data_IF_582712666662
#
_entry.id   IF_582712666662
#
_cell.length_a   1.000
_cell.length_b   1.000
_cell.length_c   1.000
_cell.angle_alpha   90.00
_cell.angle_beta   90.00
_cell.angle_gamma   90.00
#
_symmetry.space_group_name_H-M   'P 1'
#
loop_
_entity.id
_entity.type
_entity.pdbx_description
1 polymer ?
#
# COMPACT_ATOMS: atom_id res chain seq x y z
N UNK A 1 -6.26 38.64 49.46
CA UNK A 1 -6.99 37.79 48.19
C UNK A 1 -6.00 38.82 46.79
N UNK A 2 -5.24 38.49 45.89
CA UNK A 2 -4.83 39.04 44.82
C UNK A 2 -3.69 38.83 44.61
N UNK A 3 -2.74 37.60 44.18
CA UNK A 3 -1.45 37.55 43.66
C UNK A 3 -1.49 36.34 42.90
N UNK A 4 -2.52 35.38 42.17
CA UNK A 4 -2.72 34.08 41.79
C UNK A 4 -3.31 33.73 40.17
N UNK A 5 -3.56 34.86 39.38
CA UNK A 5 -3.73 35.19 38.10
C UNK A 5 -2.98 35.33 36.95
N UNK A 6 -1.55 36.02 37.65
CA UNK A 6 -0.58 36.74 36.33
C UNK A 6 -0.11 35.23 35.86
N UNK A 7 -0.27 33.67 36.11
CA UNK A 7 0.95 32.71 35.40
C UNK A 7 -0.09 31.88 34.59
N UNK A 8 -1.33 31.69 34.36
CA UNK A 8 -2.12 30.96 33.37
C UNK A 8 -1.77 31.62 32.06
N UNK A 9 -1.58 32.57 32.05
CA UNK A 9 -2.12 33.23 30.15
C UNK A 9 -0.88 32.87 29.61
N UNK A 10 0.44 33.20 30.28
CA UNK A 10 1.61 32.84 29.37
C UNK A 10 2.02 31.75 29.02
N UNK A 11 1.38 30.62 29.63
CA UNK A 11 1.36 29.45 29.44
C UNK A 11 0.75 28.62 27.83
N UNK A 12 -0.26 29.60 27.46
CA UNK A 12 -1.47 29.11 26.67
C UNK A 12 -0.67 30.44 25.26
N UNK A 13 -0.27 31.03 25.15
CA UNK A 13 0.99 32.22 24.49
C UNK A 13 2.41 31.18 23.91
N UNK A 14 2.61 30.60 24.91
CA UNK A 14 3.75 29.15 24.33
C UNK A 14 3.43 28.41 23.51
N UNK A 15 2.22 27.69 24.05
CA UNK A 15 2.07 26.35 23.21
C UNK A 15 1.48 26.84 22.20
N UNK A 16 0.70 27.79 21.33
CA UNK A 16 0.44 28.36 19.97
C UNK A 16 1.68 29.02 18.96
N UNK A 17 2.60 29.10 20.18
CA UNK A 17 3.52 29.47 19.34
C UNK A 17 4.88 28.40 18.39
N UNK A 18 4.68 27.45 19.74
CA UNK A 18 5.62 26.32 19.28
C UNK A 18 4.60 25.08 17.96
N UNK A 19 3.37 25.17 18.28
CA UNK A 19 2.88 24.47 17.02
C UNK A 19 2.54 25.27 15.75
N UNK A 20 2.74 26.63 16.26
CA UNK A 20 2.52 27.45 14.34
C UNK A 20 4.13 27.36 14.14
N UNK A 21 4.95 27.54 14.70
CA UNK A 21 6.48 26.89 14.45
C UNK A 21 6.72 25.78 13.95
N UNK A 22 6.14 24.91 14.08
CA UNK A 22 6.43 23.37 13.91
C UNK A 22 5.71 23.35 12.47
N UNK A 23 4.05 23.87 12.52
CA UNK A 23 3.76 23.91 10.89
C UNK A 23 4.49 24.90 9.98
N UNK A 24 5.06 25.84 10.30
CA UNK A 24 5.91 26.60 9.44
C UNK A 24 7.50 25.95 8.99
N UNK A 25 8.10 25.24 9.71
CA UNK A 25 9.50 24.38 9.67
C UNK A 25 8.67 22.91 8.57
N UNK A 26 7.57 22.47 8.96
CA UNK A 26 7.14 21.35 8.10
C UNK A 26 6.63 21.94 6.61
N UNK A 27 6.64 23.07 6.26
CA UNK A 27 5.54 24.02 5.46
C UNK A 27 7.09 24.25 4.22
N UNK A 28 8.03 24.14 4.92
CA UNK A 28 9.11 25.16 4.59
C UNK A 28 10.31 23.62 3.94
N UNK A 29 9.95 22.34 4.53
CA UNK A 29 10.90 21.16 3.93
C UNK A 29 9.92 20.44 2.75
N UNK A 30 8.87 20.65 2.38
CA UNK A 30 8.37 20.24 1.11
C UNK A 30 8.90 20.91 -0.26
N UNK A 31 8.87 19.66 -1.18
CA UNK A 31 9.11 19.98 -2.55
C UNK A 31 8.09 20.15 -2.98
N UNK A 32 7.34 21.45 -3.26
CA UNK A 32 6.40 21.81 -4.19
C UNK A 32 6.64 21.10 -5.29
N UNK A 33 7.33 21.69 -6.10
CA UNK A 33 7.27 20.84 -7.85
C UNK A 33 7.51 19.13 -7.79
N UNK A 34 8.15 18.43 -6.47
CA UNK A 34 8.34 16.84 -6.79
C UNK A 34 6.56 16.39 -6.41
N UNK A 35 5.62 17.02 -5.62
CA UNK A 35 4.79 17.18 -4.84
C UNK A 35 3.45 17.57 -6.04
N UNK A 36 3.42 18.47 -6.54
CA UNK A 36 2.64 18.38 -8.03
C UNK A 36 3.20 17.36 -9.14
N UNK A 37 4.32 16.74 -9.53
CA UNK A 37 4.54 16.08 -10.06
C UNK A 37 4.03 14.33 -9.71
N UNK A 38 4.18 14.65 -8.14
CA UNK A 38 3.31 13.37 -7.90
C UNK A 38 1.95 12.87 -7.72
N UNK A 39 1.54 14.16 -7.61
CA UNK A 39 -0.06 14.42 -7.57
C UNK A 39 -0.19 13.95 -9.16
N UNK A 40 0.16 14.55 -9.93
CA UNK A 40 -0.17 14.26 -11.52
C UNK A 40 0.23 12.99 -11.95
N UNK A 41 1.23 11.94 -10.98
CA UNK A 41 1.23 10.46 -11.52
C UNK A 41 0.02 9.62 -10.92
N UNK A 42 -0.17 10.21 -9.67
CA UNK A 42 -1.26 9.39 -8.69
C UNK A 42 -2.52 9.52 -9.33
N UNK A 43 -3.03 10.63 -10.31
CA UNK A 43 -4.39 10.88 -10.96
C UNK A 43 -4.06 9.90 -12.11
N UNK A 44 -2.91 9.98 -12.69
CA UNK A 44 -2.68 9.14 -13.90
C UNK A 44 -2.58 7.65 -13.65
N UNK A 45 -1.95 7.02 -12.25
CA UNK A 45 -2.22 5.67 -11.75
C UNK A 45 -3.48 5.34 -11.88
N UNK A 46 -4.51 6.32 -10.86
CA UNK A 46 -5.63 5.59 -9.97
C UNK A 46 -6.72 5.60 -10.69
N UNK A 47 -7.13 6.35 -11.84
CA UNK A 47 -7.83 7.43 -12.22
C UNK A 47 -8.48 5.91 -12.56
N UNK A 48 -7.81 4.92 -14.14
CA UNK A 48 -8.37 3.94 -14.79
C UNK A 48 -8.90 2.73 -13.95
N UNK A 49 -7.69 3.25 -13.13
CA UNK A 49 -8.40 1.49 -11.91
C UNK A 49 -9.92 1.79 -11.40
N UNK A 50 -9.92 2.83 -10.78
CA UNK A 50 -11.63 3.55 -10.50
C UNK A 50 -12.35 3.05 -11.31
N UNK A 51 -12.14 3.50 -12.51
CA UNK A 51 -12.95 3.82 -13.49
C UNK A 51 -13.18 2.26 -14.15
N UNK A 52 -12.46 1.03 -13.69
CA UNK A 52 -11.92 -0.51 -14.58
C UNK A 52 -12.81 -1.04 -13.07
N UNK A 53 -12.98 -0.72 -12.21
CA UNK A 53 -13.59 -1.48 -11.01
C UNK A 53 -14.79 -1.42 -10.76
N UNK A 54 -15.82 0.18 -11.16
CA UNK A 54 -17.21 0.40 -11.66
C UNK A 54 -17.56 -0.19 -12.54
N UNK A 55 -16.95 -1.08 -13.59
CA UNK A 55 -16.92 -1.73 -14.57
C UNK A 55 -17.46 -3.20 -14.37
N UNK A 56 -16.96 -3.18 -13.42
CA UNK A 56 -16.63 -4.63 -13.01
C UNK A 56 -18.06 -5.22 -12.65
N UNK A 57 -18.69 -4.35 -11.65
CA UNK A 57 -20.00 -4.76 -10.85
C UNK A 57 -20.79 -4.76 -11.80
N UNK A 58 -21.01 -3.99 -12.96
CA UNK A 58 -22.01 -4.13 -14.29
C UNK A 58 -21.70 -4.89 -15.44
N UNK A 59 -20.45 -5.29 -15.73
CA UNK A 59 -19.86 -6.26 -17.04
C UNK A 59 -18.92 -7.62 -16.91
N UNK A 60 -18.61 -7.73 -15.29
CA UNK A 60 -17.84 -8.64 -15.11
C UNK A 60 -16.02 -8.35 -15.44
N UNK A 61 -15.63 -9.11 -15.08
CA UNK A 61 -13.91 -8.54 -14.75
C UNK A 61 -13.51 -9.05 -16.34
N UNK A 62 -13.97 -10.03 -17.09
CA UNK A 62 -13.86 -10.39 -18.51
C UNK A 62 -14.73 -9.37 -18.90
N UNK A 63 -15.06 -8.85 -19.27
CA UNK A 63 -15.72 -7.64 -20.22
C UNK A 63 -14.84 -6.98 -20.92
N UNK A 64 -14.97 -6.87 -21.96
CA UNK A 64 -14.42 -6.06 -22.88
C UNK A 64 -13.85 -4.48 -22.37
N UNK A 65 -15.02 -3.85 -21.84
CA UNK A 65 -15.01 -2.66 -21.00
C UNK A 65 -14.17 -2.09 -19.91
N UNK A 66 -13.94 -4.06 -19.34
CA UNK A 66 -12.92 -4.02 -18.14
C UNK A 66 -11.73 -3.77 -18.54
N UNK A 67 -11.47 -4.70 -19.52
CA UNK A 67 -10.33 -5.71 -20.57
C UNK A 67 -9.47 -3.98 -21.20
N UNK A 68 -10.30 -3.34 -21.96
CA UNK A 68 -10.01 -2.24 -22.71
C UNK A 68 -8.90 -0.97 -21.39
N UNK A 69 -9.77 -0.93 -20.35
CA UNK A 69 -9.37 -0.26 -19.15
C UNK A 69 -8.13 -0.70 -18.82
N UNK A 70 -7.94 -2.00 -18.50
CA UNK A 70 -6.86 -2.95 -18.01
C UNK A 70 -6.07 -2.55 -19.54
N UNK A 71 -5.77 -2.38 -20.81
CA UNK A 71 -5.25 -1.61 -21.79
C UNK A 71 -4.41 0.00 -21.14
N UNK A 72 -5.53 0.73 -21.18
CA UNK A 72 -5.05 2.24 -20.63
C UNK A 72 -4.04 2.00 -19.33
N UNK A 73 -4.69 1.13 -18.22
CA UNK A 73 -3.69 0.77 -17.03
C UNK A 73 -2.52 0.09 -17.29
N UNK A 74 -1.62 -0.59 -18.08
CA UNK A 74 -0.97 -1.11 -18.20
C UNK A 74 0.45 -0.18 -19.01
N UNK A 75 -0.49 1.01 -19.82
CA UNK A 75 0.10 1.73 -20.52
C UNK A 75 0.57 3.00 -19.87
N UNK A 76 -0.19 3.32 -18.82
CA UNK A 76 0.37 4.59 -17.79
C UNK A 76 0.95 3.92 -16.47
N UNK A 77 1.21 2.65 -16.59
CA UNK A 77 2.07 2.05 -15.22
C UNK A 77 3.22 1.95 -15.91
N UNK A 78 4.04 1.84 -17.24
CA UNK A 78 5.01 2.15 -18.06
C UNK A 78 5.51 3.43 -17.41
N UNK A 79 4.45 4.15 -18.42
CA UNK A 79 5.22 5.69 -18.39
C UNK A 79 5.48 6.27 -17.07
N UNK A 80 4.13 6.00 -15.76
CA UNK A 80 4.92 6.60 -14.37
C UNK A 80 6.05 5.73 -13.82
N UNK A 81 6.04 4.86 -14.04
CA UNK A 81 7.25 4.12 -13.62
C UNK A 81 8.69 4.65 -14.26
N UNK A 82 8.76 5.28 -15.56
CA UNK A 82 9.97 5.61 -15.95
C UNK A 82 10.17 6.93 -15.09
N UNK A 83 9.00 7.88 -14.50
CA UNK A 83 8.76 9.06 -13.98
C UNK A 83 9.67 8.31 -12.70
N UNK A 84 9.03 7.69 -11.99
CA UNK A 84 9.01 7.41 -10.50
C UNK A 84 10.64 6.90 -10.47
N UNK A 85 11.23 5.78 -11.33
CA UNK A 85 12.02 5.67 -11.12
C UNK A 85 13.59 6.45 -11.33
N UNK A 86 13.53 7.42 -12.37
CA UNK A 86 13.76 8.81 -12.41
C UNK A 86 14.03 9.37 -10.84
N UNK A 87 12.95 10.01 -10.37
CA UNK A 87 12.59 10.80 -9.10
C UNK A 87 13.86 9.99 -8.25
N UNK A 88 13.39 8.31 -7.99
CA UNK A 88 13.94 7.31 -7.09
C UNK A 88 15.47 7.33 -7.19
N UNK A 89 15.85 7.22 -8.36
CA UNK A 89 17.27 7.24 -9.03
C UNK A 89 18.17 8.86 -8.56
N UNK A 90 17.39 9.66 -8.60
CA UNK A 90 17.91 11.18 -7.90
C UNK A 90 18.19 11.37 -6.52
N UNK A 91 16.70 10.86 -5.81
CA UNK A 91 16.46 11.11 -4.71
C UNK A 91 16.89 10.06 -3.69
N UNK A 92 16.81 9.13 -3.86
CA UNK A 92 16.57 8.08 -2.97
C UNK A 92 15.15 7.72 -2.57
N UNK A 93 14.90 7.28 -1.68
CA UNK A 93 13.30 6.83 -1.38
C UNK A 93 13.08 8.53 -0.64
N UNK A 94 12.29 9.28 -1.11
CA UNK A 94 11.60 10.58 -0.41
C UNK A 94 10.72 10.44 0.63
N UNK A 95 11.16 10.25 2.01
CA UNK A 95 9.76 10.73 3.25
C UNK A 95 8.63 11.71 2.95
N UNK A 96 7.70 11.50 3.36
CA UNK A 96 6.35 12.20 3.73
C UNK A 96 6.71 13.75 3.96
N UNK A 97 7.71 13.81 4.51
CA UNK A 97 8.35 15.19 5.80
C UNK A 97 9.10 15.99 3.53
N UNK A 98 9.04 15.23 2.75
CA UNK A 98 9.31 16.13 1.54
C UNK A 98 8.32 16.05 0.55
N UNK A 99 7.60 15.13 0.12
CA UNK A 99 6.42 14.68 -0.62
C UNK A 99 5.09 14.61 0.06
N UNK A 100 5.16 14.53 1.38
CA UNK A 100 3.97 14.52 1.39
C UNK A 100 3.28 13.02 2.15
N UNK A 101 2.05 13.05 2.13
CA UNK A 101 1.67 11.30 2.81
C UNK A 101 1.40 10.62 1.34
N UNK A 102 0.73 11.56 0.48
CA UNK A 102 0.27 11.02 -0.74
C UNK A 102 1.05 10.88 -2.00
N UNK A 103 2.31 11.90 -1.99
CA UNK A 103 3.47 11.69 -2.64
C UNK A 103 4.34 10.17 -2.40
N UNK A 104 4.34 10.01 -1.67
CA UNK A 104 5.23 8.48 -0.71
C UNK A 104 4.37 7.74 -1.07
N UNK A 105 3.23 7.55 -1.10
CA UNK A 105 2.02 6.58 -1.39
C UNK A 105 2.29 6.44 -2.52
N UNK A 106 2.35 7.19 -3.84
CA UNK A 106 2.65 7.18 -5.35
C UNK A 106 3.40 6.49 -5.71
N UNK A 107 5.02 7.28 -4.76
CA UNK A 107 6.13 6.25 -5.12
C UNK A 107 5.85 5.20 -4.45
N UNK A 108 4.99 4.67 -3.76
CA UNK A 108 4.92 3.11 -3.46
C UNK A 108 4.17 2.23 -4.60
N UNK A 109 3.41 3.20 -4.83
CA UNK A 109 2.00 2.78 -6.01
C UNK A 109 2.21 2.38 -6.81
N UNK A 110 3.03 2.77 -7.48
CA UNK A 110 3.83 3.03 -9.03
C UNK A 110 4.63 1.61 -9.30
N UNK A 111 5.60 1.63 -7.89
CA UNK A 111 6.57 0.34 -7.76
C UNK A 111 5.92 -0.73 -7.72
N UNK A 112 5.16 -1.14 -7.20
CA UNK A 112 4.11 -2.14 -6.16
C UNK A 112 3.15 -2.74 -7.37
N UNK A 113 2.82 -1.84 -8.44
CA UNK A 113 1.95 -1.89 -9.73
C UNK A 113 2.92 -2.45 -10.58
N UNK A 114 4.05 -2.25 -10.45
CA UNK A 114 5.55 -2.62 -11.65
C UNK A 114 5.47 -4.01 -12.13
N UNK A 115 6.36 -4.46 -12.53
CA UNK A 115 6.60 -6.20 -12.64
C UNK A 115 7.16 -6.64 -11.24
N UNK A 116 7.58 -7.94 -11.13
CA UNK A 116 7.86 -8.82 -10.10
C UNK A 116 9.76 -8.08 -9.61
N UNK A 117 10.04 -8.27 -11.23
CA UNK A 117 11.66 -8.10 -11.11
C UNK A 117 12.06 -6.50 -11.07
N UNK A 118 10.88 -5.64 -11.37
CA UNK A 118 11.28 -4.22 -10.19
C UNK A 118 11.01 -3.82 -9.16
N UNK A 119 10.08 -4.70 -9.02
CA UNK A 119 9.47 -4.93 -7.37
C UNK A 119 10.78 -5.39 -6.31
N UNK A 120 11.15 -6.23 -6.98
CA UNK A 120 12.27 -7.03 -6.31
C UNK A 120 14.17 -6.11 -6.02
N UNK A 121 13.71 -5.57 -7.28
CA UNK A 121 15.08 -4.32 -7.18
C UNK A 121 15.04 -3.42 -6.36
N UNK A 122 13.44 -2.52 -5.83
CA UNK A 122 13.81 -1.73 -5.22
C UNK A 122 13.10 -2.56 -3.44
N UNK A 123 12.54 -3.38 -3.40
CA UNK A 123 12.34 -3.65 -1.99
C UNK A 123 13.65 -3.67 -0.77
N UNK A 124 15.24 -4.02 -1.43
CA UNK A 124 15.93 -3.66 -0.14
C UNK A 124 15.84 -2.14 0.24
N UNK A 125 15.41 -1.04 -0.50
CA UNK A 125 15.68 0.39 -0.60
C UNK A 125 14.00 0.78 0.33
N UNK A 126 13.30 -0.18 -0.08
CA UNK A 126 12.03 0.08 0.77
C UNK A 126 11.96 -0.04 2.02
N UNK A 127 12.19 -1.36 2.49
CA UNK A 127 12.75 -1.93 3.70
C UNK A 127 13.71 -0.46 4.34
N UNK A 128 14.76 -0.69 3.77
CA UNK A 128 15.36 0.78 4.53
C UNK A 128 14.84 1.80 4.27
N UNK A 129 13.78 2.54 3.59
CA UNK A 129 12.87 3.77 3.78
C UNK A 129 12.28 3.38 5.06
N UNK A 130 11.34 2.38 5.07
CA UNK A 130 10.59 1.72 6.27
C UNK A 130 11.17 2.31 7.79
N UNK A 131 12.18 1.42 7.99
CA UNK A 131 13.55 1.40 8.95
C UNK A 131 13.61 2.77 9.38
N UNK A 132 13.67 4.11 8.70
CA UNK A 132 14.39 5.56 8.62
C UNK A 132 12.82 6.07 9.14
N UNK A 133 11.68 5.54 8.65
CA UNK A 133 10.49 6.14 9.23
C UNK A 133 9.87 7.31 7.51
N UNK A 134 10.74 7.08 6.72
CA UNK A 134 10.38 7.18 5.10
C UNK A 134 8.92 6.69 4.54
N UNK A 135 8.86 5.70 4.80
CA UNK A 135 7.48 4.77 4.09
C UNK A 135 6.80 3.84 5.51
N UNK A 136 5.74 3.89 4.50
CA UNK A 136 4.88 2.90 6.10
C UNK A 136 4.96 1.39 6.05
N UNK A 137 4.93 0.87 7.03
CA UNK A 137 5.41 -0.40 7.17
C UNK A 137 3.97 -0.92 6.23
N UNK A 138 2.99 -0.68 6.46
CA UNK A 138 1.63 -1.19 5.64
C UNK A 138 1.87 -1.31 4.23
N UNK A 139 2.66 -0.53 3.83
CA UNK A 139 2.77 -0.54 2.08
C UNK A 139 3.97 -1.36 1.81
N UNK A 140 4.93 -1.65 2.99
CA UNK A 140 5.83 -2.82 3.04
C UNK A 140 5.37 -3.73 2.63
N UNK A 141 4.31 -4.37 3.74
CA UNK A 141 3.65 -5.79 3.95
C UNK A 141 2.84 -6.22 3.27
N UNK A 142 2.56 -4.96 2.21
CA UNK A 142 1.84 -5.48 0.56
C UNK A 142 2.89 -5.61 -0.37
N UNK A 143 3.70 -4.86 -0.09
CA UNK A 143 4.90 -5.73 -1.48
C UNK A 143 5.45 -6.85 -0.87
N UNK A 144 5.57 -7.27 0.10
CA UNK A 144 6.35 -8.19 0.52
C UNK A 144 5.19 -9.72 0.44
N UNK A 145 3.99 -9.30 0.49
CA UNK A 145 3.50 -10.42 0.22
C UNK A 145 3.15 -10.56 -1.15
N UNK A 146 2.75 -9.60 -2.18
CA UNK A 146 3.18 -10.10 -3.38
C UNK A 146 4.30 -10.38 -3.96
N UNK A 147 5.48 -9.66 -3.45
CA UNK A 147 6.81 -10.84 -4.47
C UNK A 147 6.58 -12.14 -3.85
N UNK A 148 6.19 -12.63 -2.60
CA UNK A 148 6.36 -14.02 -2.19
C UNK A 148 5.12 -14.51 -3.32
N UNK A 149 4.36 -14.18 -3.02
CA UNK A 149 3.46 -14.97 -4.15
C UNK A 149 3.57 -15.01 -5.67
N UNK A 150 4.51 -13.91 -5.80
CA UNK A 150 4.92 -14.22 -7.25
C UNK A 150 6.21 -14.89 -7.31
N UNK A 151 6.99 -15.27 -6.44
CA UNK A 151 8.12 -16.66 -6.39
C UNK A 151 7.57 -17.59 -5.98
N UNK A 152 6.42 -18.05 -5.67
CA UNK A 152 5.53 -19.63 -5.42
C UNK A 152 5.52 -19.75 -3.99
N UNK A 153 5.78 -18.62 -3.36
CA UNK A 153 5.92 -18.83 -1.61
C UNK A 153 4.57 -18.27 -1.17
N UNK A 154 4.05 -18.25 0.36
CA UNK A 154 3.20 -18.32 0.92
C UNK A 154 3.04 -16.89 1.50
N UNK A 155 2.21 -15.97 1.29
CA UNK A 155 2.24 -14.79 1.78
C UNK A 155 2.24 -14.28 3.58
N UNK A 156 2.66 -13.75 3.94
CA UNK A 156 2.87 -13.27 5.83
C UNK A 156 2.10 -12.73 6.00
N UNK A 157 1.17 -11.92 5.77
CA UNK A 157 0.38 -10.51 5.99
C UNK A 157 -1.15 -10.81 5.71
N UNK A 158 -1.50 -11.92 4.49
CA UNK A 158 -2.87 -12.04 3.79
C UNK A 158 -3.26 -11.21 3.30
N UNK A 159 -2.55 -10.09 2.57
CA UNK A 159 -3.02 -8.89 2.20
C UNK A 159 -2.89 -8.87 0.51
N UNK A 160 -2.92 -10.37 0.12
CA UNK A 160 -3.01 -10.70 -1.47
C UNK A 160 -4.28 -11.03 -1.48
N UNK A 161 -5.00 -11.16 -2.34
CA UNK A 161 -6.53 -11.62 -2.71
C UNK A 161 -6.41 -12.24 -4.27
N UNK A 162 -6.52 -13.60 -4.69
CA UNK A 162 -6.46 -14.10 -5.75
C UNK A 162 -8.09 -14.09 -6.38
N UNK A 163 -8.19 -14.66 -7.68
CA UNK A 163 -9.25 -15.34 -8.13
C UNK A 163 -9.51 -16.66 -8.03
N UNK A 164 -9.86 -17.78 -7.49
CA UNK A 164 -10.16 -18.98 -8.16
C UNK A 164 -10.86 -19.23 -9.67
N UNK A 165 -9.58 -20.08 -9.96
CA UNK A 165 -10.13 -20.11 -11.52
C UNK A 165 -11.11 -21.11 -12.25
N UNK A 166 -11.64 -21.88 -11.21
CA UNK A 166 -13.05 -22.50 -11.25
C UNK A 166 -14.22 -22.26 -10.97
N UNK A 167 -14.48 -21.12 -9.86
CA UNK A 167 -15.82 -20.75 -9.32
C UNK A 167 -15.33 -19.24 -10.02
N UNK A 168 -14.52 -18.86 -10.47
CA UNK A 168 -14.25 -16.93 -10.49
C UNK A 168 -14.61 -16.07 -9.51
N UNK A 169 -14.50 -16.43 -8.47
CA UNK A 169 -14.91 -15.79 -7.27
C UNK A 169 -13.48 -15.74 -6.59
N UNK A 170 -13.62 -14.49 -5.71
CA UNK A 170 -12.05 -13.62 -4.97
C UNK A 170 -12.07 -14.71 -3.98
N UNK A 171 -10.81 -14.95 -3.98
CA UNK A 171 -10.28 -16.04 -2.75
C UNK A 171 -8.99 -15.26 -1.94
N UNK A 172 -8.53 -15.59 -0.69
CA UNK A 172 -7.56 -14.98 -0.33
C UNK A 172 -6.65 -15.84 -0.60
N UNK A 173 -5.33 -15.74 -1.21
CA UNK A 173 -4.35 -16.37 -1.62
C UNK A 173 -3.22 -17.10 0.25
N UNK A 174 -2.75 -17.81 -0.55
CA UNK A 174 -1.92 -18.56 0.49
C UNK A 174 -1.16 -17.98 1.63
N UNK A 175 -1.32 -18.70 2.98
CA UNK A 175 -0.65 -17.73 3.60
C UNK A 175 0.14 -18.72 4.34
N UNK A 176 1.57 -18.18 5.31
CA UNK A 176 2.08 -18.46 6.31
C UNK A 176 0.66 -18.52 8.03
N UNK A 177 1.16 -19.68 8.90
CA UNK A 177 0.29 -19.36 10.32
C UNK A 177 -0.41 -18.15 10.19
N UNK A 178 -1.80 -18.98 9.78
CA UNK A 178 -2.84 -17.89 9.63
C UNK A 178 -3.56 -17.80 11.42
N UNK A 179 -2.95 -18.60 12.55
CA UNK A 179 -3.60 -18.28 13.51
C UNK A 179 -2.98 -16.95 14.14
N UNK A 180 -1.98 -16.52 13.61
CA UNK A 180 -1.11 -15.07 14.27
C UNK A 180 -1.51 -14.21 13.11
N UNK A 181 -2.10 -14.27 12.06
CA UNK A 181 -1.51 -13.40 11.08
C UNK A 181 -2.54 -12.04 11.77
N UNK A 182 -3.13 -11.46 12.71
CA UNK A 182 -3.69 -10.01 13.25
C UNK A 182 -2.52 -9.84 14.04
N UNK A 183 -1.96 -10.56 14.56
CA UNK A 183 -0.24 -10.02 15.39
C UNK A 183 0.53 -9.06 14.81
N UNK A 184 0.77 -9.70 13.44
CA UNK A 184 1.66 -9.65 12.63
C UNK A 184 1.15 -8.33 11.64
N UNK A 185 -0.36 -8.28 11.33
CA UNK A 185 -1.01 -6.96 10.95
C UNK A 185 -1.03 -5.97 11.98
N UNK A 186 -1.22 -6.18 13.01
CA UNK A 186 -0.87 -5.53 14.05
C UNK A 186 0.22 -4.30 13.92
N UNK A 187 1.54 -5.22 14.07
CA UNK A 187 3.17 -4.75 14.26
C UNK A 187 2.97 -3.67 12.71
N UNK A 188 2.14 -4.32 11.87
CA UNK A 188 2.77 -2.75 10.29
C UNK A 188 1.40 -2.17 9.84
N UNK A 189 0.56 -1.73 11.21
CA UNK A 189 -0.50 -0.86 11.48
C UNK A 189 -2.04 -1.42 9.86
N UNK A 190 -1.72 -2.86 9.93
CA UNK A 190 -3.21 -2.95 8.70
C UNK A 190 -3.85 -3.72 9.57
N UNK A 191 -5.49 -3.65 9.34
CA UNK A 191 -6.80 -3.91 10.36
C UNK A 191 -6.76 -5.31 10.01
N UNK A 192 -7.73 -5.62 10.73
CA UNK A 192 -7.68 -7.40 11.31
C UNK A 192 -7.94 -7.95 9.48
N UNK A 193 -7.63 -9.03 9.77
CA UNK A 193 -7.56 -9.94 8.78
C UNK A 193 -9.09 -10.25 8.28
N UNK A 194 -10.02 -10.26 8.72
CA UNK A 194 -11.72 -10.59 9.16
C UNK A 194 -12.10 -9.34 8.41
N UNK A 195 -11.73 -7.97 8.65
CA UNK A 195 -12.66 -6.63 8.11
C UNK A 195 -12.29 -6.40 7.03
N UNK A 196 -10.75 -6.92 6.67
CA UNK A 196 -10.05 -6.48 5.39
C UNK A 196 -10.63 -7.23 4.03
N UNK A 197 -10.86 -8.54 4.30
CA UNK A 197 -11.79 -9.69 3.81
C UNK A 197 -13.02 -9.24 3.50
N UNK A 198 -14.03 -8.28 4.04
CA UNK A 198 -15.29 -7.92 4.06
C UNK A 198 -15.21 -7.04 3.03
N UNK A 199 -14.03 -6.62 2.90
CA UNK A 199 -13.89 -5.44 1.13
C UNK A 199 -14.25 -6.18 -0.01
N UNK A 200 -14.07 -7.85 -0.30
CA UNK A 200 -14.09 -9.10 -0.86
C UNK A 200 -15.08 -9.50 -1.14
N UNK A 201 -16.33 -9.74 0.13
CA UNK A 201 -17.55 -10.30 0.48
C UNK A 201 -16.60 -11.74 0.62
N UNK A 202 -16.05 -12.01 1.61
CA UNK A 202 -15.00 -12.77 1.95
C UNK A 202 -15.10 -12.95 3.58
N UNK A 203 -15.53 -14.23 3.84
CA UNK A 203 -15.95 -14.38 5.31
C UNK A 203 -14.60 -15.30 5.67
N UNK A 204 -14.03 -14.43 6.75
CA UNK A 204 -12.76 -15.21 7.38
C UNK A 204 -13.28 -16.63 8.07
N UNK A 205 -12.60 -17.89 7.48
CA UNK A 205 -13.26 -18.74 8.70
C UNK A 205 -11.54 -19.92 8.61
N UNK A 206 -10.83 -19.58 9.11
CA UNK A 206 -9.43 -20.25 9.88
C UNK A 206 -9.45 -21.56 9.53
N UNK A 207 -10.70 -22.18 10.06
CA UNK A 207 -10.65 -23.93 9.64
C UNK A 207 -10.92 -24.52 8.19
N UNK A 208 -11.49 -23.15 7.70
CA UNK A 208 -12.02 -23.65 6.02
C UNK A 208 -10.47 -23.24 5.32
N UNK A 209 -9.82 -22.07 5.95
CA UNK A 209 -8.69 -21.84 4.91
C UNK A 209 -7.55 -22.91 5.51
N UNK A 210 -7.67 -23.47 6.41
CA UNK A 210 -6.23 -24.78 7.33
C UNK A 210 -6.63 -25.53 6.34
N UNK A 211 -7.47 -26.19 6.04
CA UNK A 211 -7.96 -26.95 5.07
C UNK A 211 -7.48 -27.05 3.85
N UNK A 212 -7.96 -26.18 3.11
CA UNK A 212 -7.48 -26.14 1.88
C UNK A 212 -6.02 -25.47 1.35
N UNK A 213 -4.98 -25.35 2.52
CA UNK A 213 -3.57 -24.79 2.79
C UNK A 213 -2.98 -26.24 2.81
N UNK A 214 -3.80 -27.42 3.47
CA UNK A 214 -3.48 -28.69 3.73
C UNK A 214 -3.13 -29.18 1.86
N UNK A 215 -4.44 -29.02 1.45
CA UNK A 215 -4.47 -29.75 -0.43
C UNK A 215 -3.45 -28.69 -0.91
N UNK A 216 -3.69 -27.30 -0.98
CA UNK A 216 -2.33 -27.11 -1.71
C UNK A 216 -0.85 -27.12 -1.55
N UNK A 217 -0.77 -27.44 -0.35
CA UNK A 217 1.22 -28.03 0.44
C UNK A 217 0.97 -29.32 -1.14
N UNK A 218 -0.13 -30.04 -0.18
CA UNK A 218 0.07 -31.73 -0.55
C UNK A 218 -0.26 -31.00 -2.64
N UNK A 219 -0.66 -30.74 -3.11
CA UNK A 219 -0.23 -30.54 -4.54
C UNK A 219 0.94 -30.02 -5.12
N UNK A 220 1.60 -28.80 -4.00
CA UNK A 220 2.81 -28.56 -4.75
C UNK A 220 4.09 -29.16 -4.14
N UNK A 221 3.84 -30.47 -3.31
CA UNK A 221 4.93 -31.08 -3.05
C UNK A 221 4.83 -32.48 -3.96
N UNK A 222 4.00 -32.61 -4.65
CA UNK A 222 3.87 -33.52 -6.14
C UNK A 222 4.55 -33.18 -7.10
N UNK A 223 4.86 -31.92 -7.51
CA UNK A 223 5.76 -31.19 -8.75
C UNK A 223 6.87 -31.12 -8.99
#
# INVERSE_FOLDING_TARGET
MKQKILFILLSILFLNLAFSQNKKTAEATLNKELIAVLDTIDQDDQKYRVEADELVDKYGWQSKEVQDKWTIIKVKDSINLIKVEKIITENGWLGPDIVGKEGNSTLFLVIQHSKTETQLKYLPMFREAVKKGKAQASDLALMEDRVLLAQGEKQIYGSQIGIDMITNEYILSPMIDPDNVDKRREEVGLMPLAEYLNHFDLIWDIEKFKMRMEEYDSANTKN
#
